data_IF_036510782051
#
_entry.id   IF_036510782051
#
_cell.length_a   1.000
_cell.length_b   1.000
_cell.length_c   1.000
_cell.angle_alpha   90.00
_cell.angle_beta   90.00
_cell.angle_gamma   90.00
#
_symmetry.space_group_name_H-M   'P 1'
#
loop_
_entity.id
_entity.type
_entity.pdbx_description
1 polymer ?
#
# COMPACT_ATOMS: atom_id res chain seq x y z
N UNK A 1 5.16 8.45 45.35
CA UNK A 1 4.90 7.33 44.36
C UNK A 1 3.89 7.69 43.62
N UNK A 2 3.83 7.51 42.23
CA UNK A 2 2.85 7.57 41.40
C UNK A 2 1.46 7.05 41.24
N UNK A 3 0.12 6.89 42.28
CA UNK A 3 -0.19 5.72 42.10
C UNK A 3 -0.74 5.70 40.63
N UNK A 4 -0.50 4.76 40.16
CA UNK A 4 -0.77 3.74 38.88
C UNK A 4 -2.34 3.62 38.74
N UNK A 5 -3.15 4.35 37.83
CA UNK A 5 -4.26 4.49 37.34
C UNK A 5 -4.98 3.78 37.13
N UNK A 6 -6.19 3.53 37.31
CA UNK A 6 -7.21 2.28 37.52
C UNK A 6 -7.51 1.43 36.13
N UNK A 7 -7.60 2.17 34.97
CA UNK A 7 -8.02 2.19 33.44
C UNK A 7 -6.15 2.48 32.71
N UNK A 8 -5.99 1.78 31.95
CA UNK A 8 -5.37 2.15 31.14
C UNK A 8 -5.56 3.01 29.91
N UNK A 9 -5.09 4.53 29.96
CA UNK A 9 -5.51 5.31 28.86
C UNK A 9 -4.27 5.45 27.18
N UNK A 10 -4.61 4.62 26.43
CA UNK A 10 -4.01 4.74 25.75
C UNK A 10 -3.52 5.64 25.00
N UNK A 11 -3.99 6.71 24.47
CA UNK A 11 -4.23 8.16 23.98
C UNK A 11 -3.10 9.00 24.86
N UNK A 12 -2.39 9.23 26.17
CA UNK A 12 -1.34 9.65 26.34
C UNK A 12 -0.16 8.95 26.59
N UNK A 13 -0.29 7.26 26.00
CA UNK A 13 0.81 6.38 25.91
C UNK A 13 1.45 6.24 24.33
N UNK A 14 0.65 5.83 24.03
CA UNK A 14 0.65 5.25 22.70
C UNK A 14 1.98 5.97 21.53
N UNK A 15 0.93 7.41 20.95
CA UNK A 15 1.75 7.64 20.12
C UNK A 15 3.68 8.53 21.17
N UNK A 16 3.13 8.64 22.10
CA UNK A 16 4.69 8.81 22.72
C UNK A 16 5.79 8.14 22.89
N UNK A 17 5.36 7.08 22.65
CA UNK A 17 6.00 5.46 22.63
C UNK A 17 6.87 5.35 21.21
N UNK A 18 5.74 5.37 20.22
CA UNK A 18 5.30 4.88 18.97
C UNK A 18 6.67 5.58 18.27
N UNK A 19 6.92 7.84 18.69
CA UNK A 19 7.68 8.34 18.14
C UNK A 19 8.57 7.68 18.66
N UNK A 20 8.93 8.01 19.51
CA UNK A 20 10.11 7.58 20.41
C UNK A 20 10.78 5.97 20.09
N UNK A 21 10.29 5.13 19.45
CA UNK A 21 10.98 4.13 18.65
C UNK A 21 11.20 4.18 17.70
N UNK A 22 10.62 5.39 16.28
CA UNK A 22 10.78 5.37 15.12
C UNK A 22 11.97 6.65 14.99
N UNK A 23 12.23 7.36 16.11
CA UNK A 23 13.31 8.37 16.38
C UNK A 23 13.98 7.65 16.71
N UNK A 24 14.75 6.52 17.41
CA UNK A 24 15.63 5.77 18.02
C UNK A 24 15.97 5.20 16.71
N UNK A 25 15.06 4.77 15.48
CA UNK A 25 15.64 3.91 14.46
C UNK A 25 15.16 2.29 14.72
N UNK A 26 14.29 1.90 15.86
CA UNK A 26 14.21 1.16 16.29
C UNK A 26 13.82 -0.34 15.64
N UNK A 27 13.08 0.37 14.27
CA UNK A 27 12.56 -0.54 13.25
C UNK A 27 13.57 -0.64 12.26
N UNK A 28 14.44 0.39 12.39
CA UNK A 28 15.56 0.23 10.86
C UNK A 28 16.39 -0.65 10.79
N UNK A 29 16.35 -1.51 9.23
CA UNK A 29 16.86 -2.57 9.27
C UNK A 29 18.74 -1.95 8.59
N UNK A 30 19.71 -3.07 9.30
CA UNK A 30 21.24 -2.71 8.62
C UNK A 30 21.57 -3.65 7.92
N UNK A 31 21.27 -3.59 6.42
CA UNK A 31 22.08 -4.79 5.78
C UNK A 31 23.78 -5.30 6.78
N UNK A 32 24.43 -4.37 7.26
CA UNK A 32 25.77 -4.51 7.06
C UNK A 32 25.79 -5.28 8.96
N UNK A 33 24.72 -5.52 9.29
CA UNK A 33 24.69 -6.44 10.93
C UNK A 33 24.39 -7.82 10.27
N UNK A 34 24.07 -8.15 9.02
CA UNK A 34 23.41 -9.18 8.69
C UNK A 34 24.76 -10.88 8.98
N UNK A 35 24.62 -11.39 9.75
CA UNK A 35 26.07 -13.09 10.08
C UNK A 35 25.27 -14.15 10.19
N UNK A 36 25.71 -15.23 10.16
CA UNK A 36 25.09 -16.08 10.57
C UNK A 36 24.58 -16.84 12.06
N UNK A 37 25.02 -15.26 13.12
CA UNK A 37 24.22 -15.32 14.33
C UNK A 37 23.22 -14.53 14.14
N UNK A 38 23.39 -13.56 13.33
CA UNK A 38 22.09 -12.50 12.84
C UNK A 38 21.38 -12.94 11.95
N UNK A 39 20.57 -13.59 11.38
CA UNK A 39 20.18 -13.90 10.16
C UNK A 39 19.14 -12.58 9.52
N UNK A 40 19.40 -12.93 8.13
CA UNK A 40 18.12 -11.51 7.67
C UNK A 40 17.03 -12.15 7.81
N UNK A 41 15.76 -11.57 8.18
CA UNK A 41 14.32 -11.79 7.78
C UNK A 41 13.44 -10.50 7.02
N UNK A 42 13.04 -10.68 6.41
CA UNK A 42 12.99 -9.29 5.12
C UNK A 42 11.56 -10.04 5.10
N UNK A 43 10.39 -8.75 5.25
CA UNK A 43 8.56 -9.16 4.65
C UNK A 43 8.25 -7.38 3.53
N UNK A 44 7.92 -8.30 2.69
CA UNK A 44 7.31 -6.74 2.29
C UNK A 44 5.72 -6.54 2.58
N UNK A 45 5.46 -5.66 2.96
CA UNK A 45 3.58 -5.32 3.13
C UNK A 45 2.87 -5.48 2.21
N UNK A 46 1.45 -6.11 1.94
CA UNK A 46 0.95 -6.08 0.68
C UNK A 46 0.52 -4.38 0.51
N UNK A 47 1.36 -4.14 -0.39
CA UNK A 47 0.83 -2.34 -0.55
C UNK A 47 -0.68 -1.73 -0.65
N UNK A 48 -1.10 -1.57 0.34
CA UNK A 48 -2.48 -0.74 -0.04
C UNK A 48 -3.02 -0.07 -1.17
N UNK A 49 -3.90 0.16 -1.67
CA UNK A 49 -4.57 0.88 -2.79
C UNK A 49 -4.55 2.36 -2.37
N UNK A 50 -4.33 3.26 -2.96
CA UNK A 50 -4.13 4.33 -2.41
C UNK A 50 -5.61 5.26 -3.10
N UNK A 51 -7.07 4.34 -2.81
CA UNK A 51 -8.24 4.73 -3.08
C UNK A 51 -9.08 5.01 -1.85
N UNK A 52 -8.58 4.63 -0.58
CA UNK A 52 -8.94 5.37 0.44
C UNK A 52 -8.51 4.85 2.00
N UNK A 53 -9.33 5.00 3.11
CA UNK A 53 -8.65 4.26 4.21
C UNK A 53 -8.44 2.89 4.10
N UNK A 54 -7.93 2.68 5.30
CA UNK A 54 -7.53 1.24 5.77
C UNK A 54 -8.87 0.81 6.37
N UNK A 55 -9.08 -0.79 5.65
CA UNK A 55 -10.23 -1.16 6.64
C UNK A 55 -9.78 -2.49 7.48
N UNK A 56 -10.90 -3.39 8.06
CA UNK A 56 -10.41 -4.40 9.41
C UNK A 56 -9.22 -5.33 8.53
N UNK A 57 -9.45 -5.84 7.27
CA UNK A 57 -8.91 -6.96 6.53
C UNK A 57 -6.95 -6.11 6.44
N UNK A 58 -7.27 -4.95 6.38
CA UNK A 58 -5.74 -4.62 6.55
C UNK A 58 -5.38 -4.67 7.65
N UNK A 59 -6.32 -4.32 8.55
CA UNK A 59 -5.37 -4.16 9.55
C UNK A 59 -5.23 -5.60 10.50
N UNK A 60 -6.10 -6.58 10.62
CA UNK A 60 -5.41 -8.15 10.24
C UNK A 60 -4.92 -8.52 9.76
N UNK A 61 -4.28 -8.30 8.40
CA UNK A 61 -2.93 -8.72 7.13
C UNK A 61 -2.18 -8.16 8.28
N UNK A 62 -1.58 -6.58 8.50
CA UNK A 62 -0.67 -6.23 8.77
C UNK A 62 -0.11 -6.56 10.62
N UNK A 63 -0.84 -6.57 11.20
CA UNK A 63 -0.90 -7.68 12.46
C UNK A 63 -0.22 -8.87 12.59
N UNK A 64 -0.72 -9.22 11.78
CA UNK A 64 0.05 -10.33 11.31
C UNK A 64 1.73 -10.26 11.46
N UNK A 65 2.01 -9.63 10.54
CA UNK A 65 2.88 -9.18 9.54
C UNK A 65 4.04 -8.85 10.93
N UNK A 66 3.33 -7.68 11.73
CA UNK A 66 4.09 -6.90 12.94
C UNK A 66 4.36 -8.05 13.61
N UNK A 67 3.48 -8.87 14.27
CA UNK A 67 4.07 -9.88 15.34
C UNK A 67 4.97 -10.79 14.58
N UNK A 68 5.09 -10.95 13.43
CA UNK A 68 6.32 -11.55 12.99
C UNK A 68 7.07 -11.42 12.99
N UNK A 69 7.55 -9.88 12.35
CA UNK A 69 8.15 -8.93 12.74
C UNK A 69 8.92 -8.82 13.66
N UNK A 70 8.44 -8.51 14.79
CA UNK A 70 8.53 -8.12 16.22
C UNK A 70 9.27 -9.60 16.82
N UNK A 71 8.67 -10.47 16.63
CA UNK A 71 9.17 -12.04 17.12
C UNK A 71 10.98 -12.04 16.82
N UNK A 72 10.79 -11.92 15.41
CA UNK A 72 12.14 -11.97 14.22
C UNK A 72 13.01 -11.21 15.09
N UNK A 73 12.78 -10.03 15.42
CA UNK A 73 13.35 -9.30 16.24
C UNK A 73 14.32 -9.81 17.47
N UNK A 74 12.85 -10.31 17.93
CA UNK A 74 13.34 -10.87 19.81
C UNK A 74 14.72 -12.32 19.65
N UNK A 75 13.97 -12.85 18.19
CA UNK A 75 14.66 -14.02 17.96
C UNK A 75 16.41 -13.66 17.36
N UNK A 76 16.71 -12.51 17.85
CA UNK A 76 18.02 -11.78 17.54
C UNK A 76 18.38 -11.44 16.08
N UNK A 77 17.23 -11.72 14.99
CA UNK A 77 17.17 -11.30 13.52
C UNK A 77 17.65 -10.24 13.03
N UNK A 78 18.10 -10.11 11.84
CA UNK A 78 18.00 -8.62 11.18
C UNK A 78 17.01 -8.58 10.60
N UNK A 79 15.73 -7.58 11.31
CA UNK A 79 14.29 -7.60 10.42
C UNK A 79 14.54 -6.39 9.58
N UNK A 80 13.48 -6.58 8.15
CA UNK A 80 13.57 -5.59 7.18
C UNK A 80 11.97 -6.19 6.79
N UNK A 81 11.22 -4.92 7.42
CA UNK A 81 9.99 -4.90 7.49
C UNK A 81 9.85 -3.77 6.19
N UNK A 82 9.57 -3.99 4.68
CA UNK A 82 9.39 -3.11 4.26
C UNK A 82 7.51 -2.61 4.07
N UNK A 83 7.52 -0.93 4.51
CA UNK A 83 6.33 -0.50 3.73
C UNK A 83 6.41 0.22 2.08
N UNK A 84 5.40 0.29 1.77
CA UNK A 84 4.50 1.25 0.80
C UNK A 84 3.36 1.22 0.52
N UNK A 85 2.94 1.95 -0.63
CA UNK A 85 1.46 2.17 -0.93
C UNK A 85 1.39 1.72 -2.81
N UNK A 86 0.40 1.30 -3.15
CA UNK A 86 0.03 0.83 -4.71
C UNK A 86 -0.66 2.13 -4.97
N UNK A 87 -0.32 2.04 -6.51
CA UNK A 87 -1.03 3.38 -7.08
C UNK A 87 -2.72 2.92 -7.75
N UNK A 88 -2.92 1.61 -7.53
CA UNK A 88 -3.64 0.88 -7.87
C UNK A 88 -4.81 1.77 -9.39
N UNK A 89 -3.85 1.87 -10.39
CA UNK A 89 -4.12 2.88 -11.45
C UNK A 89 -5.76 2.93 -11.98
N UNK A 90 -6.65 1.53 -12.37
CA UNK A 90 -7.50 2.08 -12.46
C UNK A 90 -8.79 2.03 -11.62
N UNK A 91 -8.49 2.04 -10.39
CA UNK A 91 -9.36 2.02 -9.12
C UNK A 91 -8.80 3.32 -8.56
N UNK A 92 -8.34 3.97 -8.47
CA UNK A 92 -7.79 5.16 -8.26
C UNK A 92 -8.20 6.36 -9.30
N UNK A 93 -8.06 5.87 -10.77
CA UNK A 93 -8.32 6.93 -11.34
C UNK A 93 -10.05 6.98 -11.37
N UNK A 94 -10.32 5.79 -11.37
CA UNK A 94 -12.06 5.64 -11.17
C UNK A 94 -12.56 6.74 -9.92
N UNK A 95 -11.81 6.54 -8.73
CA UNK A 95 -12.02 7.45 -7.88
C UNK A 95 -12.19 8.56 -8.14
N UNK A 96 -11.16 8.98 -8.86
CA UNK A 96 -10.79 10.75 -9.37
C UNK A 96 -11.52 11.11 -10.16
N UNK A 97 -11.94 9.95 -11.02
CA UNK A 97 -12.86 10.59 -12.02
C UNK A 97 -14.55 11.11 -11.68
N UNK A 98 -14.60 10.13 -10.44
CA UNK A 98 -16.03 9.99 -9.57
C UNK A 98 -16.11 11.28 -9.35
N UNK A 99 -14.61 11.39 -8.86
CA UNK A 99 -14.98 12.91 -7.43
C UNK A 99 -15.22 13.82 -8.46
N UNK A 100 -14.65 13.95 -9.55
CA UNK A 100 -14.68 15.29 -10.63
C UNK A 100 -16.46 15.33 -11.01
N UNK A 101 -16.64 14.44 -11.34
CA UNK A 101 -18.46 13.79 -12.05
C UNK A 101 -19.05 14.88 -10.72
N UNK A 102 -19.04 14.42 -9.38
CA UNK A 102 -19.76 15.47 -8.41
C UNK A 102 -19.29 16.71 -8.15
N UNK A 103 -18.24 17.20 -8.32
CA UNK A 103 -17.75 18.91 -7.87
C UNK A 103 -18.05 19.20 -9.27
N UNK A 104 -17.61 18.71 -9.98
CA UNK A 104 -17.33 19.36 -11.51
C UNK A 104 -18.52 19.71 -12.72
N UNK A 105 -19.31 18.41 -12.40
CA UNK A 105 -20.01 17.83 -13.70
C UNK A 105 -19.27 17.70 -14.68
N UNK A 106 -17.97 17.29 -14.06
CA UNK A 106 -17.48 17.14 -15.79
C UNK A 106 -16.90 15.84 -15.95
N UNK A 107 -16.55 15.20 -17.53
CA UNK A 107 -15.66 14.04 -17.67
C UNK A 107 -14.27 13.91 -17.38
N UNK A 108 -13.76 12.81 -17.45
CA UNK A 108 -11.94 13.19 -17.15
C UNK A 108 -11.65 13.22 -18.72
N UNK A 109 -12.43 12.89 -20.09
CA UNK A 109 -12.34 13.24 -21.35
C UNK A 109 -12.04 15.09 -21.34
N UNK A 110 -13.17 16.04 -20.97
CA UNK A 110 -13.53 16.71 -20.67
C UNK A 110 -12.11 17.85 -20.04
N UNK A 111 -11.67 17.24 -19.28
CA UNK A 111 -10.55 18.06 -18.51
C UNK A 111 -9.11 17.41 -19.33
N UNK A 112 -8.87 16.46 -20.21
CA UNK A 112 -7.92 16.03 -21.07
C UNK A 112 -6.76 15.35 -20.19
N UNK A 113 -5.88 14.76 -20.69
CA UNK A 113 -4.70 13.68 -20.07
C UNK A 113 -4.27 14.92 -18.87
N UNK A 114 -3.39 15.75 -19.26
CA UNK A 114 -2.69 16.19 -18.50
C UNK A 114 -3.01 16.73 -17.45
N UNK A 115 -4.41 17.46 -17.35
CA UNK A 115 -5.43 18.09 -16.00
C UNK A 115 -5.49 16.92 -14.81
N UNK A 116 -6.16 15.62 -15.93
CA UNK A 116 -7.22 14.47 -15.17
C UNK A 116 -5.34 14.06 -14.42
N UNK A 117 -4.13 13.54 -14.67
CA UNK A 117 -2.69 13.02 -13.94
C UNK A 117 -2.58 14.25 -13.00
N UNK A 118 -2.75 15.67 -13.00
CA UNK A 118 -2.35 16.48 -11.81
C UNK A 118 -3.56 15.75 -10.33
N UNK A 119 -4.69 15.82 -10.89
CA UNK A 119 -5.70 15.26 -10.08
C UNK A 119 -5.61 13.94 -9.47
N UNK A 120 -4.73 13.22 -10.35
CA UNK A 120 -4.93 12.01 -9.36
C UNK A 120 -3.64 12.43 -8.56
N UNK A 121 -2.58 12.75 -9.16
CA UNK A 121 -1.45 12.94 -7.91
C UNK A 121 -1.78 13.69 -6.70
N UNK A 122 -2.76 14.57 -6.87
CA UNK A 122 -3.33 15.36 -5.80
C UNK A 122 -4.06 14.44 -4.83
N UNK A 123 -5.08 13.71 -5.68
CA UNK A 123 -5.05 12.61 -4.87
C UNK A 123 -4.60 11.76 -4.17
N UNK A 124 -3.62 11.21 -4.62
CA UNK A 124 -2.72 10.46 -4.32
C UNK A 124 -1.31 11.10 -3.28
N UNK A 125 -1.24 12.34 -3.04
CA UNK A 125 -0.42 12.66 -1.88
C UNK A 125 -1.38 12.56 -0.74
N UNK A 126 -2.70 13.21 -0.67
CA UNK A 126 -3.47 13.20 0.25
C UNK A 126 -4.11 11.95 1.00
N UNK A 127 -4.70 10.73 0.24
CA UNK A 127 -4.93 9.18 0.48
C UNK A 127 -3.42 8.82 1.24
N UNK A 128 -2.62 8.79 0.45
CA UNK A 128 -1.59 7.92 0.32
C UNK A 128 -0.68 8.72 1.83
N UNK A 129 -0.87 9.81 2.21
CA UNK A 129 -0.47 10.26 4.02
C UNK A 129 -1.17 9.79 4.97
N UNK A 130 -2.57 9.45 4.37
CA UNK A 130 -3.73 9.10 5.51
C UNK A 130 -3.47 7.31 6.24
N UNK A 131 -3.38 6.88 4.78
CA UNK A 131 -2.92 5.53 4.59
C UNK A 131 -1.57 4.69 6.06
N UNK A 132 -0.13 6.03 5.15
CA UNK A 132 0.95 5.87 6.23
C UNK A 132 0.67 6.41 7.81
N UNK A 133 -0.11 7.41 7.76
CA UNK A 133 -0.43 7.94 9.68
C UNK A 133 -1.56 6.66 9.99
N UNK A 134 -2.70 6.08 9.70
CA UNK A 134 -3.05 4.85 9.97
C UNK A 134 -2.03 3.62 10.22
N UNK A 135 -1.36 3.41 9.41
CA UNK A 135 -0.27 2.50 9.77
C UNK A 135 0.32 2.16 10.88
N UNK A 136 0.80 3.72 10.92
CA UNK A 136 1.48 4.32 12.33
C UNK A 136 0.80 4.24 13.48
N UNK A 137 -0.05 4.86 13.36
CA UNK A 137 -1.73 4.31 14.56
C UNK A 137 -1.76 3.33 14.78
N UNK A 138 -1.83 2.04 14.01
CA UNK A 138 -1.85 1.00 14.43
C UNK A 138 -0.78 0.28 15.46
N UNK A 139 0.27 1.11 14.68
CA UNK A 139 1.54 0.77 15.81
C UNK A 139 2.85 -0.14 14.82
N UNK A 140 2.33 -0.43 13.74
CA UNK A 140 3.39 -1.11 12.70
C UNK A 140 4.61 -0.82 12.80
N UNK A 141 5.08 -1.96 13.43
CA UNK A 141 7.10 -1.83 12.99
C UNK A 141 7.51 -1.91 11.70
N UNK A 142 7.48 -1.05 10.35
CA UNK A 142 7.92 -0.76 9.53
C UNK A 142 9.03 0.24 9.75
N UNK A 143 10.26 -0.24 8.39
CA UNK A 143 11.14 0.33 8.69
C UNK A 143 10.95 1.51 7.62
N UNK A 144 9.85 2.91 8.02
CA UNK A 144 9.55 3.83 7.25
C UNK A 144 10.65 4.63 6.63
N UNK A 145 12.05 4.60 6.43
CA UNK A 145 12.96 4.84 5.77
C UNK A 145 13.26 4.57 4.73
N UNK A 146 12.50 3.47 4.28
CA UNK A 146 12.60 3.06 3.23
C UNK A 146 11.18 2.62 2.63
N UNK A 147 10.18 3.77 2.83
CA UNK A 147 8.69 3.56 2.22
C UNK A 147 9.13 3.92 0.47
N UNK A 148 8.02 2.86 -0.10
CA UNK A 148 7.99 3.01 -1.33
C UNK A 148 6.69 3.38 -1.97
N UNK A 149 6.38 3.26 -3.25
CA UNK A 149 5.35 3.54 -4.06
C UNK A 149 5.36 3.13 -5.06
N UNK A 150 4.80 2.47 -5.47
CA UNK A 150 4.63 1.45 -6.82
C UNK A 150 4.76 1.81 -8.17
N UNK A 151 4.49 3.89 -8.26
CA UNK A 151 5.39 4.45 -9.11
C UNK A 151 6.32 5.24 -9.29
N UNK A 152 7.43 4.89 -7.77
CA UNK A 152 8.85 5.82 -8.22
C UNK A 152 9.58 5.92 -8.93
N UNK A 153 10.20 6.39 -9.47
CA UNK A 153 11.20 6.25 -10.64
C UNK A 153 12.51 5.28 -10.69
N UNK A 154 12.31 4.95 -9.06
CA UNK A 154 13.71 3.49 -9.06
C UNK A 154 12.47 2.32 -9.15
N UNK A 155 11.42 2.28 -8.79
CA UNK A 155 11.00 1.19 -8.89
C UNK A 155 10.62 0.82 -9.64
N UNK A 156 9.93 1.59 -10.78
CA UNK A 156 9.26 1.75 -12.33
C UNK A 156 10.43 1.11 -12.90
N UNK A 157 11.54 1.59 -13.03
CA UNK A 157 12.96 1.37 -13.72
C UNK A 157 13.34 0.06 -13.25
N UNK A 158 12.73 -0.80 -11.80
CA UNK A 158 13.45 -1.82 -11.88
C UNK A 158 12.35 -2.77 -12.39
N UNK A 159 11.03 -2.60 -12.02
CA UNK A 159 10.06 -3.33 -13.04
C UNK A 159 9.85 -3.49 -14.55
N UNK A 160 10.40 -2.49 -14.95
CA UNK A 160 10.94 -2.03 -16.56
C UNK A 160 11.89 -3.32 -17.17
N UNK A 161 13.12 -3.47 -15.86
CA UNK A 161 14.02 -4.18 -16.39
C UNK A 161 14.06 -5.69 -16.44
N UNK A 162 12.99 -6.22 -15.15
CA UNK A 162 12.71 -7.50 -14.45
C UNK A 162 11.22 -7.75 -15.96
N UNK A 163 10.80 -6.73 -16.50
CA UNK A 163 9.96 -6.89 -18.11
C UNK A 163 10.98 -7.84 -18.79
N UNK A 164 11.66 -7.00 -19.09
CA UNK A 164 13.06 -7.15 -20.14
C UNK A 164 13.34 -8.13 -20.46
N UNK A 165 14.17 -8.68 -18.71
CA UNK A 165 14.81 -10.08 -18.67
C UNK A 165 14.15 -11.27 -19.05
N UNK A 166 12.95 -11.07 -18.50
CA UNK A 166 11.90 -12.07 -18.58
C UNK A 166 11.55 -12.71 -19.87
N UNK A 167 11.59 -11.12 -21.02
CA UNK A 167 11.03 -11.04 -22.41
C UNK A 167 12.28 -12.26 -23.04
N UNK A 168 13.85 -11.34 -22.80
CA UNK A 168 14.68 -11.91 -23.23
C UNK A 168 14.94 -13.35 -23.01
N UNK A 169 14.39 -14.20 -21.92
CA UNK A 169 14.77 -15.45 -21.73
C UNK A 169 13.32 -15.94 -22.16
N UNK A 170 12.43 -15.44 -23.15
CA UNK A 170 11.26 -15.81 -23.80
C UNK A 170 10.38 -16.14 -22.91
N UNK A 171 10.39 -16.19 -21.86
CA UNK A 171 9.26 -16.49 -20.65
C UNK A 171 8.08 -15.52 -20.65
N UNK A 172 8.19 -14.25 -21.67
CA UNK A 172 6.84 -13.28 -21.95
C UNK A 172 6.52 -13.08 -23.21
N UNK A 173 5.83 -12.99 -23.68
CA UNK A 173 5.24 -12.97 -25.08
C UNK A 173 4.05 -12.35 -25.36
N UNK A 174 3.87 -11.83 -26.53
CA UNK A 174 3.18 -10.94 -27.10
C UNK A 174 1.54 -11.96 -27.40
N UNK A 175 0.51 -12.24 -27.37
CA UNK A 175 -0.56 -13.03 -27.39
C UNK A 175 -1.61 -12.52 -27.42
N UNK A 176 -2.66 -12.91 -28.14
CA UNK A 176 -4.38 -12.13 -28.06
C UNK A 176 -5.11 -13.59 -27.28
N UNK A 177 -5.56 -12.73 -26.47
CA UNK A 177 -6.85 -13.85 -25.17
C UNK A 177 -8.31 -12.75 -25.36
N UNK A 178 -8.97 -13.98 -24.74
CA UNK A 178 -10.46 -13.37 -24.43
C UNK A 178 -10.15 -12.70 -23.10
N UNK A 179 -10.73 -11.69 -23.11
CA UNK A 179 -10.98 -11.25 -22.04
C UNK A 179 -11.92 -10.44 -21.69
N UNK A 180 -12.52 -10.41 -20.13
CA UNK A 180 -13.70 -9.84 -19.65
C UNK A 180 -13.57 -8.07 -20.07
N UNK A 181 -14.09 -7.64 -21.14
CA UNK A 181 -14.97 -6.58 -21.04
C UNK A 181 -15.54 -5.06 -20.86
N UNK A 182 -14.99 -4.27 -20.05
CA UNK A 182 -15.89 -3.11 -19.73
C UNK A 182 -15.97 -2.56 -20.89
N UNK A 183 -17.31 -1.97 -21.26
CA UNK A 183 -17.23 -1.02 -22.64
C UNK A 183 -17.33 0.60 -21.97
N UNK A 184 -18.25 0.66 -20.96
CA UNK A 184 -18.19 1.67 -20.13
C UNK A 184 -16.89 2.83 -19.20
N UNK A 185 -16.07 1.80 -19.29
CA UNK A 185 -14.60 2.61 -18.56
C UNK A 185 -13.74 2.42 -19.44
N UNK A 186 -13.64 1.24 -21.05
CA UNK A 186 -13.04 0.89 -22.13
C UNK A 186 -11.82 0.14 -21.35
N UNK A 187 -11.57 -1.05 -20.68
CA UNK A 187 -10.34 -1.34 -20.01
C UNK A 187 -11.24 -2.89 -19.64
N UNK A 188 -10.07 -3.72 -20.06
CA UNK A 188 -10.36 -5.58 -19.46
C UNK A 188 -10.60 -5.40 -18.08
N UNK A 189 -11.27 -6.06 -17.53
CA UNK A 189 -11.50 -6.45 -16.16
C UNK A 189 -10.90 -7.63 -15.57
N UNK A 190 -10.41 -8.26 -14.53
CA UNK A 190 -10.57 -10.12 -13.91
C UNK A 190 -11.63 -10.25 -13.49
N UNK A 191 -11.64 -11.38 -13.50
CA UNK A 191 -12.29 -12.50 -12.78
C UNK A 191 -13.42 -12.23 -11.63
N UNK A 192 -12.40 -11.57 -10.93
CA UNK A 192 -12.48 -10.92 -9.19
C UNK A 192 -13.11 -9.61 -9.38
N UNK A 193 -12.73 -8.91 -10.13
CA UNK A 193 -13.52 -7.59 -10.21
C UNK A 193 -14.94 -7.78 -10.82
N UNK A 194 -14.98 -8.50 -12.29
CA UNK A 194 -16.48 -9.09 -12.41
C UNK A 194 -17.12 -9.77 -11.37
N UNK A 195 -16.79 -10.46 -11.09
CA UNK A 195 -17.49 -10.81 -9.26
C UNK A 195 -18.49 -9.61 -8.51
N UNK A 196 -17.37 -8.63 -8.24
CA UNK A 196 -17.61 -7.69 -7.10
C UNK A 196 -18.44 -7.00 -7.56
N UNK A 197 -18.76 -6.39 -9.35
CA UNK A 197 -19.47 -6.00 -9.49
C UNK A 197 -21.14 -6.42 -10.00
N UNK A 198 -21.68 -7.65 -10.15
CA UNK A 198 -22.51 -8.54 -10.16
C UNK A 198 -23.00 -8.49 -8.58
N UNK A 199 -22.19 -8.63 -7.60
CA UNK A 199 -22.73 -8.76 -5.99
C UNK A 199 -23.68 -7.12 -6.02
N UNK A 200 -22.63 -6.29 -6.08
CA UNK A 200 -23.28 -4.82 -5.80
C UNK A 200 -24.43 -4.33 -6.82
N UNK A 201 -24.78 -5.13 -7.79
CA UNK A 201 -26.06 -5.27 -8.89
C UNK A 201 -26.75 -6.22 -7.70
N UNK A 202 -26.91 -6.77 -7.41
CA UNK A 202 -28.01 -8.27 -6.47
C UNK A 202 -28.42 -7.62 -5.34
N UNK A 203 -28.04 -6.72 -5.19
CA UNK A 203 -28.29 -5.85 -3.32
C UNK A 203 -29.43 -4.73 -3.48
N UNK A 204 -29.75 -4.63 -5.06
CA UNK A 204 -30.87 -3.89 -4.98
C UNK A 204 -32.45 -3.87 -6.51
N UNK A 205 -32.25 -5.12 -5.51
CA UNK A 205 -33.89 -5.96 -5.89
C UNK A 205 -34.36 -6.65 -4.69
#
# INVERSE_FOLDING_TARGET
MTEIPKAYEPQSVEDRWYDFWVKQGCFNADPTRVSDKRPAYSIVIPPPNVTGMLHMGHVLNNTIQDILSRKARMDGKEVLWLPGTDHAGIATEGMVAKQIRKEEKKDKRDLGREEFIKRVWTWKEKHGGIIISQLKKLGCSCDWTRERFTMDPDYVRCVQRVFVDLYKKGLIYRGKRMVNWCPATQTALTDEEDRKSTRLNSSHE
#
